data_IF_198573517403
#
_entry.id   IF_198573517403
#
_cell.length_a   1.000
_cell.length_b   1.000
_cell.length_c   1.000
_cell.angle_alpha   90.00
_cell.angle_beta   90.00
_cell.angle_gamma   90.00
#
_symmetry.space_group_name_H-M   'P 1'
#
loop_
_entity.id
_entity.type
_entity.pdbx_description
1 polymer ?
#
# COMPACT_ATOMS: atom_id res chain seq x y z
N UNK A 1 -7.99 -20.00 32.67
CA UNK A 1 -9.05 -19.12 32.97
C UNK A 1 -8.94 -18.25 31.32
N UNK A 2 -10.17 -18.31 30.64
CA UNK A 2 -10.14 -17.53 29.47
C UNK A 2 -10.04 -15.66 29.53
N UNK A 3 -9.78 -15.23 28.49
CA UNK A 3 -9.88 -13.82 28.72
C UNK A 3 -9.67 -13.39 27.47
N UNK A 4 -10.98 -13.48 26.47
CA UNK A 4 -12.10 -12.62 25.98
C UNK A 4 -10.77 -11.53 25.09
N UNK A 5 -10.84 -11.56 24.00
CA UNK A 5 -10.36 -10.78 22.73
C UNK A 5 -11.55 -9.87 22.35
N UNK A 6 -11.23 -8.43 22.69
CA UNK A 6 -12.29 -6.96 21.97
C UNK A 6 -11.96 -6.40 20.99
N UNK A 7 -13.47 -6.98 20.12
CA UNK A 7 -13.82 -6.36 18.92
C UNK A 7 -13.60 -4.99 18.99
N UNK A 8 -13.30 -4.09 17.68
CA UNK A 8 -14.06 -2.37 17.83
C UNK A 8 -14.25 -2.69 15.96
N UNK A 9 -15.59 -2.53 15.95
CA UNK A 9 -16.23 -2.03 14.66
C UNK A 9 -15.85 -0.67 14.51
N UNK A 10 -15.39 -0.42 13.28
CA UNK A 10 -15.15 1.26 12.45
C UNK A 10 -16.74 1.28 11.96
N UNK A 11 -17.65 1.81 12.52
CA UNK A 11 -18.48 2.77 11.95
C UNK A 11 -18.34 3.97 11.18
N UNK A 12 -18.28 4.55 10.44
CA UNK A 12 -18.74 5.50 9.12
C UNK A 12 -19.84 5.52 8.47
N UNK A 13 -20.78 5.50 8.46
CA UNK A 13 -22.09 5.83 7.08
C UNK A 13 -22.37 7.33 7.58
N UNK A 14 -23.14 7.86 6.81
CA UNK A 14 -23.45 9.12 6.24
C UNK A 14 -23.07 10.46 6.62
N UNK A 15 -22.85 11.08 4.57
CA UNK A 15 -23.37 11.85 4.75
C UNK A 15 -24.25 11.94 3.42
N UNK A 16 -25.03 12.39 3.79
CA UNK A 16 -26.36 12.60 2.74
C UNK A 16 -26.36 13.41 1.64
N UNK A 17 -26.72 13.15 0.25
CA UNK A 17 -27.09 13.90 -1.28
C UNK A 17 -28.29 13.31 -1.46
N UNK A 18 -28.97 14.84 -1.06
CA UNK A 18 -30.14 15.70 -1.23
C UNK A 18 -30.31 14.99 -3.02
N UNK A 19 -31.34 14.35 -3.55
CA UNK A 19 -31.20 14.65 -5.04
C UNK A 19 -33.02 14.40 -5.02
N UNK A 20 -34.04 15.29 -5.45
CA UNK A 20 -35.21 15.15 -5.22
C UNK A 20 -36.18 15.10 -7.05
N UNK A 21 -36.10 13.94 -7.10
CA UNK A 21 -36.87 13.67 -8.41
C UNK A 21 -38.58 14.02 -8.08
N UNK A 22 -38.78 15.01 -9.10
CA UNK A 22 -40.31 15.04 -9.06
C UNK A 22 -40.89 13.74 -10.01
N UNK A 23 -42.15 13.83 -9.76
CA UNK A 23 -43.34 13.29 -9.83
C UNK A 23 -43.62 12.28 -10.93
N UNK A 24 -43.94 11.19 -10.83
CA UNK A 24 -44.92 10.67 -11.65
C UNK A 24 -45.79 9.40 -10.55
N UNK A 25 -47.21 9.42 -10.05
CA UNK A 25 -48.34 8.77 -9.64
C UNK A 25 -49.02 8.16 -10.71
N UNK A 26 -49.87 6.55 -10.63
CA UNK A 26 -50.98 6.23 -10.62
C UNK A 26 -50.66 4.31 -10.34
N UNK A 27 -51.43 4.35 -8.90
CA UNK A 27 -52.67 3.51 -8.75
C UNK A 27 -52.75 2.42 -9.66
N UNK A 28 -53.25 0.99 -9.18
CA UNK A 28 -53.87 0.35 -9.36
C UNK A 28 -53.74 -0.74 -8.01
N UNK A 29 -54.62 -0.84 -7.28
CA UNK A 29 -54.61 -2.52 -6.45
C UNK A 29 -54.85 -3.67 -6.68
N UNK A 30 -54.42 -5.34 -6.30
CA UNK A 30 -55.58 -5.78 -5.36
C UNK A 30 -55.07 -6.86 -5.33
N UNK A 31 -54.90 -7.55 -3.74
CA UNK A 31 -54.83 -8.33 -2.93
C UNK A 31 -55.47 -9.64 -3.55
N UNK A 32 -54.59 -11.39 -3.72
CA UNK A 32 -54.56 -12.00 -2.59
C UNK A 32 -53.61 -13.38 -2.05
N UNK A 33 -54.04 -13.48 -0.90
CA UNK A 33 -53.07 -14.19 -0.21
C UNK A 33 -53.20 -15.76 -0.24
N UNK A 34 -52.28 -16.56 -0.04
CA UNK A 34 -52.15 -17.89 0.16
C UNK A 34 -50.82 -18.57 0.70
N UNK A 35 -50.39 -18.84 1.80
CA UNK A 35 -49.83 -20.05 2.10
C UNK A 35 -48.08 -20.42 2.05
N UNK A 36 -47.71 -20.45 2.88
CA UNK A 36 -46.42 -21.15 2.65
C UNK A 36 -45.23 -21.12 3.89
N UNK A 37 -45.40 -21.86 5.05
CA UNK A 37 -43.83 -21.92 5.80
C UNK A 37 -42.41 -22.63 5.19
N UNK A 38 -41.83 -21.26 5.69
CA UNK A 38 -40.42 -22.08 5.98
C UNK A 38 -39.50 -20.88 6.81
N UNK A 39 -39.43 -21.26 8.66
CA UNK A 39 -37.84 -20.71 8.95
C UNK A 39 -36.74 -21.47 8.47
N UNK A 40 -35.45 -20.62 8.04
CA UNK A 40 -34.67 -21.23 8.07
C UNK A 40 -33.90 -20.20 8.65
N UNK A 41 -33.46 -20.97 9.82
CA UNK A 41 -32.16 -20.36 10.40
C UNK A 41 -30.49 -20.69 9.40
N UNK A 42 -30.24 -19.11 9.14
CA UNK A 42 -29.17 -18.80 8.42
C UNK A 42 -27.57 -18.69 9.56
N UNK A 43 -27.37 -19.86 9.79
CA UNK A 43 -26.49 -20.41 10.82
C UNK A 43 -25.24 -20.15 9.59
N UNK A 44 -24.78 -18.80 9.65
CA UNK A 44 -23.30 -18.56 9.28
C UNK A 44 -22.10 -18.83 9.93
N UNK A 45 -21.45 -20.33 9.40
CA UNK A 45 -20.57 -20.26 9.74
C UNK A 45 -19.22 -19.44 9.29
N UNK A 46 -18.65 -18.44 9.99
CA UNK A 46 -17.83 -17.73 9.82
C UNK A 46 -16.27 -18.71 9.64
N UNK A 47 -16.40 -19.02 8.89
CA UNK A 47 -14.61 -19.26 8.21
C UNK A 47 -13.32 -18.81 8.92
N UNK A 48 -13.66 -18.92 9.99
CA UNK A 48 -11.86 -18.36 10.75
C UNK A 48 -10.71 -18.87 10.26
N UNK A 49 -10.13 -18.03 8.80
CA UNK A 49 -8.74 -18.36 8.45
C UNK A 49 -7.73 -18.30 9.44
N UNK A 50 -7.18 -19.11 9.96
CA UNK A 50 -6.56 -19.11 10.98
C UNK A 50 -4.85 -18.66 10.35
N UNK A 51 -4.34 -17.60 10.41
CA UNK A 51 -3.59 -17.37 9.83
C UNK A 51 -1.89 -17.81 10.66
N UNK A 52 -1.36 -18.66 10.98
CA UNK A 52 -0.62 -19.24 11.40
C UNK A 52 0.61 -18.62 10.88
N UNK A 53 1.24 -17.78 11.95
CA UNK A 53 2.56 -17.29 11.89
C UNK A 53 3.77 -18.43 11.42
N UNK A 54 3.79 -18.32 9.56
CA UNK A 54 5.00 -19.29 9.84
C UNK A 54 5.69 -17.97 9.11
N UNK A 55 7.18 -17.38 9.70
CA UNK A 55 9.01 -17.36 9.40
C UNK A 55 9.21 -17.62 7.93
N UNK A 56 8.71 -16.72 6.75
CA UNK A 56 9.02 -17.21 5.40
C UNK A 56 10.22 -16.97 5.46
N UNK A 57 10.81 -17.97 5.58
CA UNK A 57 12.63 -18.17 5.29
C UNK A 57 12.41 -17.81 3.41
N UNK A 58 11.69 -17.27 3.11
CA UNK A 58 11.70 -16.92 1.51
C UNK A 58 11.84 -15.28 1.21
N UNK A 59 12.16 -14.91 2.23
CA UNK A 59 12.61 -13.72 1.57
C UNK A 59 14.34 -13.78 1.22
N UNK A 60 15.24 -14.67 1.65
CA UNK A 60 16.96 -15.45 1.01
C UNK A 60 16.76 -15.65 -0.59
N UNK A 61 15.43 -16.43 -1.03
CA UNK A 61 15.80 -16.09 -2.26
C UNK A 61 15.66 -15.03 -3.35
N UNK A 62 14.77 -13.40 -2.69
CA UNK A 62 14.41 -12.62 -3.47
C UNK A 62 15.55 -11.45 -3.67
N UNK A 63 16.79 -12.33 -3.15
CA UNK A 63 17.75 -11.27 -2.94
C UNK A 63 18.38 -10.75 -4.11
N UNK A 64 18.18 -11.45 -5.49
CA UNK A 64 18.36 -11.57 -6.93
C UNK A 64 18.27 -10.21 -7.07
N UNK A 65 16.53 -9.89 -7.11
CA UNK A 65 16.57 -8.55 -7.55
C UNK A 65 16.73 -6.92 -6.73
N UNK A 66 17.48 -7.57 -5.64
CA UNK A 66 18.40 -6.29 -5.08
C UNK A 66 19.69 -5.94 -5.98
N UNK A 67 20.02 -6.67 -6.93
CA UNK A 67 20.74 -6.61 -7.69
C UNK A 67 20.57 -5.47 -8.66
N UNK A 68 19.51 -5.35 -9.56
CA UNK A 68 19.08 -4.53 -10.22
C UNK A 68 19.26 -3.09 -10.23
N UNK A 69 19.96 -2.23 -10.71
CA UNK A 69 20.37 -1.36 -11.25
C UNK A 69 19.33 -0.41 -10.71
N UNK A 70 18.07 -0.34 -11.16
CA UNK A 70 16.49 -0.06 -11.49
C UNK A 70 16.07 0.16 -9.54
N UNK A 71 16.49 -1.35 -8.90
CA UNK A 71 16.18 -1.49 -7.65
C UNK A 71 17.01 -0.72 -6.41
N UNK A 72 18.78 -0.91 -6.79
CA UNK A 72 19.45 -0.19 -5.94
C UNK A 72 19.29 1.30 -6.40
N UNK A 73 19.08 2.08 -7.45
CA UNK A 73 19.17 2.82 -6.92
C UNK A 73 17.25 3.64 -6.32
N UNK A 74 16.57 2.51 -6.48
CA UNK A 74 15.44 3.20 -5.52
C UNK A 74 15.23 2.77 -4.11
N UNK A 75 16.57 1.91 -3.64
CA UNK A 75 16.58 1.83 -2.34
C UNK A 75 17.45 2.85 -1.69
N UNK A 76 18.09 4.00 -2.48
CA UNK A 76 19.29 4.82 -2.19
C UNK A 76 18.40 5.47 -1.21
N UNK A 77 17.51 6.76 -0.92
CA UNK A 77 16.81 6.77 0.06
C UNK A 77 16.61 5.61 1.40
N UNK A 78 16.28 4.90 1.33
CA UNK A 78 16.28 4.28 2.25
C UNK A 78 17.73 3.69 3.00
N UNK A 79 18.71 3.35 2.41
CA UNK A 79 19.86 2.70 2.75
C UNK A 79 20.42 4.37 3.53
N UNK A 80 20.15 5.27 2.81
CA UNK A 80 21.03 6.76 3.43
C UNK A 80 19.95 6.72 4.46
N UNK A 81 18.92 6.82 5.12
CA UNK A 81 18.37 6.97 6.16
C UNK A 81 18.51 5.92 7.31
N UNK A 82 18.53 4.67 7.07
CA UNK A 82 18.54 3.40 7.48
C UNK A 82 19.82 3.19 8.37
N UNK A 83 21.29 3.80 7.54
CA UNK A 83 22.84 3.98 7.65
C UNK A 83 23.13 4.67 9.11
N UNK A 84 21.99 5.80 9.61
CA UNK A 84 22.07 6.57 10.63
C UNK A 84 22.83 8.04 9.90
N UNK A 85 23.16 8.04 8.75
CA UNK A 85 23.55 9.24 8.63
C UNK A 85 22.67 10.75 8.62
N UNK A 86 21.50 10.61 8.98
CA UNK A 86 20.19 11.19 8.47
C UNK A 86 19.57 11.35 9.95
N UNK A 87 19.15 12.59 10.57
CA UNK A 87 18.23 12.84 11.92
C UNK A 87 17.44 13.89 10.97
N UNK A 88 16.27 13.62 12.03
CA UNK A 88 15.01 14.11 12.13
C UNK A 88 15.44 16.24 12.58
N UNK A 89 14.64 17.11 11.17
CA UNK A 89 15.04 18.17 11.57
C UNK A 89 13.62 18.83 12.36
N UNK A 90 13.73 19.45 13.16
CA UNK A 90 12.72 20.41 14.22
C UNK A 90 11.61 21.64 13.21
N UNK A 91 12.02 21.67 11.94
CA UNK A 91 11.55 21.90 10.79
C UNK A 91 10.02 21.63 10.34
N UNK A 92 9.02 22.30 10.55
CA UNK A 92 7.88 21.71 10.06
C UNK A 92 7.62 22.11 8.51
N UNK A 93 7.16 21.10 7.83
CA UNK A 93 6.87 21.30 6.37
C UNK A 93 6.23 20.71 6.46
N UNK A 94 4.73 21.91 6.57
CA UNK A 94 3.23 21.57 6.27
C UNK A 94 3.09 21.24 4.82
N UNK A 95 3.48 21.82 4.01
CA UNK A 95 3.27 21.69 2.21
C UNK A 95 3.44 20.89 1.21
N UNK A 96 4.43 19.94 1.83
CA UNK A 96 4.76 18.89 0.84
C UNK A 96 4.28 17.56 1.47
N UNK A 97 3.99 17.41 2.28
CA UNK A 97 3.39 16.07 3.11
C UNK A 97 2.01 15.32 2.33
N UNK A 98 1.23 16.19 1.73
CA UNK A 98 0.11 15.82 1.09
C UNK A 98 0.04 14.97 -0.17
N UNK A 99 1.08 15.47 -0.71
CA UNK A 99 1.09 14.79 -2.26
C UNK A 99 1.98 13.36 -2.64
N UNK A 100 2.63 13.01 -1.61
CA UNK A 100 3.03 11.50 -1.58
C UNK A 100 2.26 10.22 -1.94
N UNK A 101 2.70 9.67 -3.06
CA UNK A 101 1.73 8.33 -3.03
C UNK A 101 2.73 7.35 -2.20
N UNK A 102 1.63 6.57 -1.37
CA UNK A 102 1.52 6.04 -0.39
C UNK A 102 0.77 4.68 -0.56
N UNK A 103 1.33 3.24 0.20
CA UNK A 103 0.67 1.89 0.49
C UNK A 103 -0.26 2.37 1.37
N UNK A 104 -1.67 1.73 0.80
CA UNK A 104 -3.27 2.27 2.28
C UNK A 104 -3.28 0.78 2.52
N UNK A 105 -3.04 -0.55 1.70
CA UNK A 105 -3.71 -1.76 2.40
C UNK A 105 -2.69 -2.91 1.02
N UNK A 106 -2.27 -3.70 1.94
CA UNK A 106 -1.26 -4.69 1.04
C UNK A 106 -2.06 -6.47 1.65
N UNK A 107 -1.79 -7.40 0.85
CA UNK A 107 -2.00 -9.12 1.05
C UNK A 107 -0.44 -9.90 0.23
N UNK A 108 -0.71 -10.40 1.22
CA UNK A 108 0.70 -11.45 1.16
C UNK A 108 -0.06 -12.83 0.27
N UNK A 109 -0.28 -12.75 -1.00
CA UNK A 109 -0.19 -14.50 -1.58
C UNK A 109 1.35 -14.44 -2.12
N UNK A 110 2.24 -14.44 -1.44
CA UNK A 110 3.39 -14.97 -1.86
C UNK A 110 3.92 -16.29 -2.61
N UNK A 111 3.02 -16.97 -1.29
CA UNK A 111 2.98 -18.84 -1.59
C UNK A 111 2.55 -19.14 -2.71
N UNK A 112 1.72 -18.42 -3.73
CA UNK A 112 0.92 -18.48 -4.87
C UNK A 112 1.33 -17.42 -6.05
N UNK A 113 0.95 -16.53 -5.86
CA UNK A 113 1.08 -15.49 -7.01
C UNK A 113 1.84 -14.48 -7.13
N UNK A 114 2.41 -13.79 -5.41
CA UNK A 114 2.95 -12.60 -5.19
C UNK A 114 2.66 -11.23 -4.25
N UNK A 115 3.16 -10.32 -4.22
CA UNK A 115 2.60 -9.67 -3.19
C UNK A 115 1.95 -8.44 -3.46
N UNK A 116 0.84 -8.04 -3.23
CA UNK A 116 0.00 -7.02 -3.48
C UNK A 116 -0.38 -6.00 -2.90
N UNK A 117 -0.51 -4.67 -3.15
CA UNK A 117 -0.62 -3.52 -2.22
C UNK A 117 -1.75 -2.61 -3.15
N UNK A 118 -2.24 -1.56 -2.68
CA UNK A 118 -2.94 -0.64 -3.06
C UNK A 118 -2.39 0.87 -2.93
N UNK A 119 -2.22 1.71 -3.64
CA UNK A 119 -1.80 3.26 -3.23
C UNK A 119 -2.88 4.13 -3.03
N UNK A 120 -2.46 5.31 -2.43
CA UNK A 120 -3.70 6.50 -2.56
C UNK A 120 -4.07 7.01 -3.33
N UNK A 121 -3.25 6.86 -4.42
CA UNK A 121 -3.84 7.50 -6.25
C UNK A 121 -5.12 6.35 -6.58
N UNK A 122 -4.96 4.98 -5.87
CA UNK A 122 -5.83 3.76 -6.74
C UNK A 122 -5.44 2.86 -7.36
N UNK A 123 -3.82 3.30 -7.45
CA UNK A 123 -3.06 2.51 -8.52
C UNK A 123 -2.81 1.05 -7.35
N UNK A 124 -2.85 0.01 -8.13
CA UNK A 124 -3.38 -1.53 -7.49
C UNK A 124 -1.50 -1.79 -8.15
N UNK A 125 -0.30 -2.14 -7.30
CA UNK A 125 0.76 -3.28 -7.24
C UNK A 125 0.92 -4.58 -6.91
N UNK A 126 1.40 -4.87 -7.75
CA UNK A 126 1.44 -6.44 -7.50
C UNK A 126 3.36 -6.72 -8.10
N UNK A 127 4.25 -7.37 -6.72
CA UNK A 127 5.49 -7.98 -7.30
C UNK A 127 4.90 -9.54 -7.29
N UNK A 128 5.17 -10.08 -8.41
CA UNK A 128 4.93 -11.75 -8.61
C UNK A 128 6.26 -12.25 -8.40
N UNK A 129 6.20 -13.01 -7.85
CA UNK A 129 6.95 -14.65 -7.42
C UNK A 129 8.43 -14.81 -8.41
N UNK A 130 8.25 -14.29 -10.06
CA UNK A 130 9.28 -14.13 -10.45
C UNK A 130 9.81 -13.10 -10.96
N UNK A 131 9.86 -12.26 -10.07
CA UNK A 131 10.62 -10.85 -9.59
C UNK A 131 9.77 -9.71 -10.50
N UNK A 132 8.65 -9.79 -11.46
CA UNK A 132 8.11 -8.50 -12.67
C UNK A 132 7.33 -8.49 -11.52
N UNK A 133 7.06 -7.42 -11.53
CA UNK A 133 6.04 -6.27 -10.83
C UNK A 133 5.17 -5.21 -12.22
N UNK A 134 3.63 -5.21 -11.43
CA UNK A 134 2.74 -5.06 -12.66
C UNK A 134 1.91 -4.05 -11.64
N UNK A 135 1.90 -2.40 -12.28
CA UNK A 135 0.74 -1.67 -11.95
C UNK A 135 -0.38 -1.24 -12.66
N UNK A 136 -1.37 -0.92 -12.00
CA UNK A 136 -2.81 -0.84 -12.63
C UNK A 136 -3.33 -0.08 -11.78
N UNK A 137 -3.64 1.30 -12.75
CA UNK A 137 -5.09 2.28 -12.20
C UNK A 137 -5.73 1.98 -12.84
N UNK A 138 -7.05 2.20 -12.48
CA UNK A 138 -8.51 2.34 -13.20
C UNK A 138 -8.79 4.04 -13.69
N UNK A 139 -9.52 4.04 -14.50
CA UNK A 139 -9.94 5.15 -14.97
C UNK A 139 -10.44 6.05 -13.61
N UNK A 140 -10.24 6.94 -13.74
CA UNK A 140 -10.77 8.04 -12.71
C UNK A 140 -11.08 9.52 -13.30
N UNK A 141 -11.71 10.17 -12.82
CA UNK A 141 -12.24 11.39 -13.74
C UNK A 141 -11.07 12.54 -13.61
N UNK A 142 -9.37 11.76 -13.45
CA UNK A 142 -8.11 12.81 -13.42
C UNK A 142 -7.37 12.09 -14.99
N UNK A 143 -7.89 11.15 -14.97
CA UNK A 143 -6.98 10.07 -16.25
C UNK A 143 -7.73 9.02 -16.64
N UNK A 144 -7.44 8.13 -18.18
CA UNK A 144 -7.29 7.35 -18.17
C UNK A 144 -7.14 6.25 -17.68
N UNK A 145 -7.41 4.77 -17.71
CA UNK A 145 -7.58 3.91 -17.46
C UNK A 145 -5.74 3.26 -17.64
N UNK A 146 -4.62 3.04 -17.11
CA UNK A 146 -3.30 2.67 -17.02
C UNK A 146 -2.57 1.34 -16.56
N UNK A 147 -1.45 1.19 -17.16
CA UNK A 147 -0.92 -0.13 -17.23
C UNK A 147 0.56 0.02 -16.93
N UNK A 148 1.89 -0.78 -16.03
CA UNK A 148 2.87 -0.63 -16.32
C UNK A 148 3.14 -1.91 -15.56
N UNK A 149 4.53 -2.36 -16.39
CA UNK A 149 5.31 -4.28 -16.11
C UNK A 149 6.46 -3.30 -16.23
N UNK A 150 7.16 -3.94 -15.07
CA UNK A 150 8.71 -4.46 -15.05
C UNK A 150 8.63 -5.66 -15.50
N UNK A 151 9.68 -6.15 -16.27
CA UNK A 151 8.74 -6.91 -17.36
C UNK A 151 10.72 -8.10 -17.23
N UNK A 152 10.81 -9.29 -17.12
CA UNK A 152 12.58 -9.33 -17.68
C UNK A 152 13.40 -8.99 -16.43
N UNK A 153 13.06 -8.76 -15.54
CA UNK A 153 14.12 -8.05 -14.19
C UNK A 153 15.43 -9.03 -14.67
N UNK A 154 15.60 -9.87 -14.97
CA UNK A 154 17.24 -10.36 -15.54
C UNK A 154 17.77 -9.91 -16.76
N UNK A 155 16.85 -9.17 -17.56
CA UNK A 155 17.77 -8.34 -18.47
C UNK A 155 17.95 -6.80 -18.28
N UNK A 156 19.25 -6.45 -18.96
CA UNK A 156 19.91 -5.08 -18.73
C UNK A 156 19.89 -3.99 -19.96
N UNK A 157 19.10 -3.29 -20.26
CA UNK A 157 18.01 -2.83 -19.12
C UNK A 157 16.76 -3.57 -19.43
N UNK A 158 16.21 -3.69 -17.80
CA UNK A 158 15.35 -4.52 -17.68
C UNK A 158 13.84 -4.02 -18.62
N UNK A 159 13.02 -4.38 -19.20
CA UNK A 159 11.86 -3.87 -19.75
C UNK A 159 10.89 -3.58 -18.82
N UNK A 160 10.94 -2.46 -19.24
CA UNK A 160 9.56 -1.47 -18.65
C UNK A 160 8.16 -1.30 -19.93
N UNK A 161 7.28 -1.76 -19.83
CA UNK A 161 6.14 -1.43 -21.18
C UNK A 161 5.13 -0.88 -20.22
N UNK A 162 4.13 0.05 -20.85
CA UNK A 162 3.16 1.08 -20.40
C UNK A 162 1.82 0.74 -21.61
N UNK A 163 0.74 0.09 -21.15
CA UNK A 163 -0.32 0.44 -21.82
C UNK A 163 -1.57 1.11 -21.43
N UNK A 164 -2.75 1.58 -21.90
CA UNK A 164 -3.65 2.58 -21.68
C UNK A 164 -4.79 1.27 -21.25
N UNK A 165 -5.07 0.06 -21.94
CA UNK A 165 -5.76 -0.55 -22.24
C UNK A 165 -5.46 -2.47 -22.15
N UNK A 166 -6.35 -3.22 -21.67
CA UNK A 166 -5.62 -4.60 -21.14
C UNK A 166 -6.04 -5.14 -22.61
N UNK A 167 -7.18 -4.59 -23.36
CA UNK A 167 -6.85 -5.13 -24.96
C UNK A 167 -5.75 -4.89 -25.61
N UNK A 168 -5.15 -3.95 -25.73
CA UNK A 168 -3.66 -3.64 -26.62
C UNK A 168 -2.54 -5.16 -25.90
N UNK A 169 -2.37 -5.75 -24.96
CA UNK A 169 -1.86 -6.55 -24.47
C UNK A 169 -1.60 -8.01 -25.25
N UNK A 170 -0.87 -8.34 -26.45
CA UNK A 170 -0.81 -9.36 -27.08
C UNK A 170 -0.38 -10.57 -25.91
N UNK A 171 0.47 -10.54 -25.26
CA UNK A 171 1.20 -11.40 -24.49
C UNK A 171 0.36 -12.08 -23.70
N UNK A 172 0.25 -13.58 -23.55
CA UNK A 172 -1.03 -14.50 -22.95
C UNK A 172 -0.25 -14.33 -21.34
N UNK A 173 1.12 -14.26 -21.45
CA UNK A 173 1.76 -14.66 -19.95
C UNK A 173 1.75 -12.98 -19.26
N UNK A 174 1.55 -11.95 -19.66
CA UNK A 174 0.96 -10.61 -18.96
C UNK A 174 -0.82 -10.25 -19.17
N UNK A 175 -1.33 -10.87 -20.13
CA UNK A 175 -2.61 -11.36 -19.91
C UNK A 175 -3.12 -11.77 -18.63
N UNK A 176 -2.32 -13.07 -18.44
CA UNK A 176 -2.23 -14.12 -16.91
C UNK A 176 -1.87 -13.07 -15.96
N UNK A 177 -0.97 -12.64 -15.92
CA UNK A 177 -0.65 -11.61 -14.78
C UNK A 177 -2.15 -10.39 -14.54
N UNK A 178 -2.35 -9.66 -15.46
CA UNK A 178 -3.64 -8.72 -15.15
C UNK A 178 -4.58 -9.77 -14.62
N UNK A 179 -4.86 -11.10 -15.06
CA UNK A 179 -6.14 -11.62 -14.18
C UNK A 179 -5.59 -11.90 -12.92
N UNK A 180 -4.01 -12.56 -13.09
CA UNK A 180 -3.99 -12.43 -11.14
C UNK A 180 -4.25 -11.44 -10.33
N UNK A 181 -3.73 -10.17 -11.05
CA UNK A 181 -3.71 -9.06 -10.05
C UNK A 181 -5.12 -8.90 -9.72
N UNK A 182 -6.19 -8.70 -10.71
CA UNK A 182 -7.58 -8.68 -10.15
C UNK A 182 -8.29 -9.71 -9.31
N UNK A 183 -7.64 -10.63 -8.74
CA UNK A 183 -7.57 -11.76 -7.53
C UNK A 183 -7.40 -10.96 -6.52
N UNK A 184 -6.36 -9.83 -5.99
CA UNK A 184 -5.86 -9.25 -5.02
C UNK A 184 -6.99 -8.54 -3.97
N UNK A 185 -8.19 -8.38 -4.97
CA UNK A 185 -9.23 -7.95 -4.42
C UNK A 185 -9.50 -6.59 -3.66
N UNK A 186 -8.10 -5.82 -3.39
CA UNK A 186 -7.76 -5.06 -2.53
C UNK A 186 -8.70 -3.36 -3.25
N UNK A 187 -8.78 -2.77 -2.24
CA UNK A 187 -9.51 -1.63 -2.81
C UNK A 187 -8.58 -0.58 -1.66
N UNK A 188 -8.75 0.59 -2.24
CA UNK A 188 -8.02 1.64 -1.29
C UNK A 188 -9.17 2.03 -0.46
N UNK A 189 -8.75 2.61 0.84
CA UNK A 189 -9.54 2.88 2.01
C UNK A 189 -10.28 4.24 1.76
N UNK A 190 -9.88 5.23 0.84
CA UNK A 190 -10.58 6.39 0.93
C UNK A 190 -10.78 6.58 -0.72
N UNK A 191 -11.89 8.03 -1.15
CA UNK A 191 -11.17 8.51 -2.20
C UNK A 191 -9.39 8.70 -2.43
N UNK A 192 -9.78 9.25 -3.64
CA UNK A 192 -8.04 9.15 -4.29
C UNK A 192 -7.73 10.51 -4.22
N UNK A 193 -7.17 11.14 -2.79
CA UNK A 193 -6.58 12.35 -2.30
C UNK A 193 -5.34 12.79 -3.73
N UNK A 194 -4.58 11.92 -4.07
CA UNK A 194 -3.50 12.36 -4.72
C UNK A 194 -3.93 11.90 -6.04
N UNK A 195 -3.33 13.15 -6.79
CA UNK A 195 -3.13 12.46 -8.79
C UNK A 195 -2.08 12.60 -8.67
N UNK A 196 -1.59 11.05 -9.23
CA UNK A 196 -0.17 10.90 -9.93
C UNK A 196 -0.13 10.76 -10.96
N UNK A 197 0.47 11.48 -12.09
CA UNK A 197 0.55 11.36 -13.90
C UNK A 197 0.98 9.88 -13.78
N UNK A 198 1.89 9.32 -13.35
CA UNK A 198 2.16 8.14 -13.58
C UNK A 198 2.50 6.86 -12.75
N UNK A 199 1.95 5.58 -12.92
CA UNK A 199 1.75 4.87 -12.43
C UNK A 199 2.72 4.19 -11.54
N UNK A 200 2.85 3.14 -10.62
CA UNK A 200 3.93 3.59 -9.90
C UNK A 200 3.90 1.98 -9.37
N UNK A 201 4.84 1.28 -9.47
CA UNK A 201 5.19 -0.44 -9.42
C UNK A 201 5.93 -0.36 -7.35
N UNK A 202 5.42 -1.56 -7.50
CA UNK A 202 6.39 -2.33 -6.05
C UNK A 202 7.37 -3.13 -6.55
N UNK A 203 8.74 -2.31 -6.14
CA UNK A 203 9.78 -3.48 -6.61
C UNK A 203 10.55 -4.19 -5.69
N UNK A 204 10.32 -3.87 -4.00
CA UNK A 204 10.94 -4.86 -3.64
C UNK A 204 9.73 -4.74 -1.94
N UNK A 205 9.73 -5.95 -1.63
CA UNK A 205 9.20 -5.51 -0.26
C UNK A 205 10.32 -6.80 1.19
N UNK A 206 10.34 -6.43 2.02
CA UNK A 206 10.89 -7.42 2.89
C UNK A 206 10.11 -7.47 3.98
N UNK A 207 9.53 -8.52 4.91
CA UNK A 207 9.27 -8.30 5.99
C UNK A 207 9.99 -8.92 6.93
N UNK A 208 9.75 -8.81 8.36
CA UNK A 208 10.57 -9.21 9.91
C UNK A 208 9.30 -9.49 10.75
N UNK A 209 9.44 -9.60 11.57
CA UNK A 209 8.28 -10.50 12.89
C UNK A 209 7.99 -8.96 13.32
N UNK A 210 8.44 -7.89 13.09
CA UNK A 210 7.62 -6.82 13.69
C UNK A 210 7.29 -5.58 12.95
N UNK A 211 8.10 -5.45 11.39
CA UNK A 211 7.95 -4.60 10.73
C UNK A 211 7.71 -5.08 9.27
N UNK A 212 6.88 -4.02 7.98
CA UNK A 212 6.91 -4.52 6.59
C UNK A 212 7.53 -3.49 6.39
N UNK A 213 8.47 -3.85 5.35
CA UNK A 213 9.19 -2.67 3.71
C UNK A 213 8.68 -2.98 2.79
N UNK A 214 8.41 -2.30 2.13
CA UNK A 214 7.75 -1.67 0.84
C UNK A 214 8.67 -0.39 0.09
N UNK A 215 8.96 -1.04 -1.21
CA UNK A 215 9.37 0.21 -1.87
C UNK A 215 9.21 0.58 -3.16
N UNK A 216 8.53 1.56 -3.87
CA UNK A 216 7.97 1.40 -4.76
C UNK A 216 8.97 2.14 -5.86
N UNK A 217 8.36 2.30 -7.09
CA UNK A 217 9.94 2.53 -8.18
C UNK A 217 9.55 4.13 -8.63
N UNK A 218 9.04 4.94 -7.61
CA UNK A 218 9.25 6.42 -7.52
C UNK A 218 10.17 6.85 -6.10
N UNK A 219 10.71 5.39 -5.93
CA UNK A 219 11.57 5.83 -4.85
C UNK A 219 11.35 5.94 -3.24
N UNK A 220 9.99 6.13 -3.22
CA UNK A 220 9.12 6.11 -1.51
C UNK A 220 9.03 4.72 -0.82
N UNK A 221 10.22 4.78 -0.03
CA UNK A 221 10.05 3.55 1.00
C UNK A 221 8.86 3.74 2.19
N UNK A 222 8.29 2.42 2.44
CA UNK A 222 7.32 2.62 3.34
C UNK A 222 7.15 1.49 4.38
N UNK A 223 7.82 1.86 5.64
CA UNK A 223 8.12 0.75 6.66
C UNK A 223 6.36 0.59 7.47
N UNK A 224 5.85 -0.30 7.39
CA UNK A 224 5.06 -0.66 8.42
C UNK A 224 4.87 -1.67 9.59
N UNK A 225 4.92 -0.66 10.66
CA UNK A 225 5.13 -1.51 11.93
C UNK A 225 4.05 -2.35 12.15
N UNK A 226 3.94 -3.71 11.89
CA UNK A 226 2.59 -4.28 12.44
C UNK A 226 1.87 -4.38 13.45
N UNK A 227 2.93 -3.93 15.24
CA UNK A 227 2.17 -4.18 16.19
C UNK A 227 1.28 -2.72 16.80
N UNK A 228 1.98 -1.96 15.99
CA UNK A 228 1.82 -0.20 16.35
C UNK A 228 0.80 0.52 15.84
N UNK A 229 0.73 -0.52 14.33
CA UNK A 229 -0.06 -0.15 13.17
C UNK A 229 0.62 1.58 12.49
N UNK A 230 1.45 2.59 12.98
CA UNK A 230 2.56 3.21 12.34
C UNK A 230 3.24 2.90 11.34
N UNK A 231 3.03 3.75 10.58
CA UNK A 231 3.83 3.98 9.23
C UNK A 231 4.85 5.02 9.11
N UNK A 232 6.09 4.40 9.14
CA UNK A 232 7.27 5.52 8.07
C UNK A 232 6.91 5.24 6.79
N UNK A 233 6.99 6.41 6.32
CA UNK A 233 7.28 6.79 4.82
C UNK A 233 8.37 7.44 4.47
N UNK A 234 9.17 7.20 3.89
CA UNK A 234 10.52 7.99 3.05
C UNK A 234 10.70 8.36 2.22
N UNK A 235 11.10 9.80 1.47
CA UNK A 235 11.32 9.82 -0.12
C UNK A 235 12.48 10.72 -0.13
N UNK A 236 12.34 11.06 -1.42
CA UNK A 236 13.27 12.15 -2.49
C UNK A 236 12.12 13.28 -2.40
N UNK A 237 12.06 14.69 -2.28
CA UNK A 237 11.34 15.73 -2.58
C UNK A 237 12.48 16.48 -3.19
N UNK A 238 12.04 17.78 -3.62
CA UNK A 238 12.39 18.71 -5.13
C UNK A 238 13.68 18.93 -3.79
N UNK A 239 14.55 19.71 -4.52
CA UNK A 239 16.07 20.26 -4.83
C UNK A 239 17.22 18.91 -3.75
N UNK A 240 16.29 17.68 -4.15
CA UNK A 240 17.56 16.33 -3.41
C UNK A 240 17.24 16.36 -2.03
N UNK A 241 16.00 16.86 -1.17
CA UNK A 241 15.98 17.07 0.17
C UNK A 241 15.28 15.53 0.38
N UNK A 242 15.79 14.77 0.88
CA UNK A 242 15.15 13.59 2.12
C UNK A 242 13.81 13.99 2.99
N UNK A 243 12.72 13.17 2.81
CA UNK A 243 11.66 13.50 3.67
C UNK A 243 11.22 12.58 4.50
N UNK A 244 10.96 12.28 5.71
CA UNK A 244 10.17 11.41 6.54
C UNK A 244 8.78 11.59 6.67
N UNK A 245 7.69 10.92 6.34
CA UNK A 245 6.41 10.91 7.23
C UNK A 245 6.12 10.00 8.01
N UNK A 246 5.60 10.23 9.43
CA UNK A 246 4.43 9.22 10.12
C UNK A 246 3.71 9.30 10.62
N UNK A 247 2.60 8.10 9.33
CA UNK A 247 1.58 8.01 9.82
C UNK A 247 1.19 7.72 11.27
N UNK A 248 0.41 7.60 11.56
CA UNK A 248 -0.26 7.07 12.90
C UNK A 248 -1.72 7.67 13.13
N UNK A 249 -2.47 6.27 13.47
CA UNK A 249 -4.39 6.61 13.37
C UNK A 249 -4.56 7.35 14.64
N UNK A 250 -3.80 7.79 15.36
CA UNK A 250 -4.37 8.39 16.53
C UNK A 250 -3.64 9.80 16.43
N UNK A 251 -2.40 10.08 15.97
CA UNK A 251 -1.43 11.45 16.18
C UNK A 251 -1.50 12.15 14.40
N UNK A 252 -2.25 11.61 13.32
CA UNK A 252 -2.19 11.94 12.02
C UNK A 252 -0.98 11.43 11.64
N UNK A 253 -0.82 12.64 10.54
CA UNK A 253 0.38 12.56 9.86
C UNK A 253 1.23 13.72 10.06
N UNK A 254 2.57 13.30 10.24
CA UNK A 254 3.58 14.37 10.41
C UNK A 254 4.56 14.11 9.78
N UNK A 255 4.76 14.98 9.07
CA UNK A 255 6.22 14.82 8.29
C UNK A 255 7.81 15.97 8.65
N UNK A 256 8.93 15.99 8.70
CA UNK A 256 9.80 16.55 8.58
C UNK A 256 10.92 16.13 7.58
N UNK A 257 11.86 17.05 7.66
CA UNK A 257 12.89 16.74 6.47
C UNK A 257 14.24 15.78 7.28
N UNK A 258 14.57 15.24 6.68
CA UNK A 258 16.05 14.67 7.43
C UNK A 258 17.45 15.34 6.70
N UNK A 259 17.71 15.71 7.85
CA UNK A 259 19.41 16.51 7.70
C UNK A 259 20.84 15.50 7.73
N UNK A 260 21.83 16.07 7.28
CA UNK A 260 22.93 15.08 7.48
C UNK A 260 23.65 16.04 8.42
N UNK A 261 24.12 15.34 9.84
CA UNK A 261 24.11 15.78 10.71
C UNK A 261 23.47 16.96 10.96
N UNK A 262 23.44 17.28 13.00
CA UNK A 262 22.31 18.13 13.55
C UNK A 262 22.40 17.88 14.49
N UNK A 263 21.81 18.93 15.51
CA UNK A 263 21.40 18.66 16.87
C UNK A 263 20.45 17.37 17.12
N UNK A 264 20.19 16.56 17.58
CA UNK A 264 18.97 15.73 18.57
C UNK A 264 17.71 16.33 18.20
N UNK A 265 17.13 15.95 17.67
CA UNK A 265 15.17 16.70 17.54
C UNK A 265 14.58 17.04 19.22
N UNK A 266 13.88 17.84 19.23
CA UNK A 266 14.11 18.84 20.12
C UNK A 266 12.33 18.30 20.18
N UNK A 267 11.87 18.56 18.99
CA UNK A 267 10.21 18.51 19.01
C UNK A 267 9.69 17.16 19.48
N UNK A 268 8.60 16.96 19.72
CA UNK A 268 7.92 15.93 20.32
C UNK A 268 7.66 14.85 19.04
N UNK A 269 7.21 15.18 17.97
CA UNK A 269 6.84 14.37 16.78
C UNK A 269 8.38 14.26 15.90
N UNK A 270 9.27 15.02 16.13
CA UNK A 270 10.51 15.27 15.57
C UNK A 270 11.16 13.70 16.57
N UNK A 271 11.22 13.86 17.58
CA UNK A 271 11.12 12.26 18.15
C UNK A 271 10.89 11.36 18.37
N UNK A 272 9.64 11.33 18.04
CA UNK A 272 9.16 10.01 17.61
C UNK A 272 9.48 9.11 16.23
N UNK A 273 9.47 10.55 15.34
CA UNK A 273 9.96 9.84 13.85
C UNK A 273 11.28 9.25 13.85
N UNK A 274 12.87 9.76 14.64
CA UNK A 274 13.41 9.25 14.86
C UNK A 274 13.60 8.25 15.59
N UNK A 275 12.79 7.74 16.76
CA UNK A 275 12.52 6.65 17.15
C UNK A 275 12.00 5.66 16.59
N UNK A 276 11.21 5.57 15.57
CA UNK A 276 10.89 4.79 14.41
C UNK A 276 12.14 4.71 13.50
N UNK A 277 12.71 5.01 12.97
CA UNK A 277 13.88 5.25 12.11
C UNK A 277 14.76 4.27 12.79
N UNK A 278 15.05 4.21 14.44
CA UNK A 278 15.92 3.26 15.11
C UNK A 278 15.32 2.48 15.15
N UNK A 279 14.20 2.18 15.39
CA UNK A 279 13.21 0.96 15.36
C UNK A 279 13.46 0.10 14.11
N UNK A 280 13.35 0.88 12.69
CA UNK A 280 13.23 -0.02 11.85
C UNK A 280 14.57 -0.79 11.39
N UNK A 281 15.70 0.02 11.77
CA UNK A 281 17.31 -0.05 11.95
C UNK A 281 17.38 -1.72 12.16
N UNK A 282 16.82 -1.42 13.33
CA UNK A 282 17.27 -2.25 14.65
C UNK A 282 16.50 -3.99 13.75
N UNK A 283 15.19 -3.90 13.11
CA UNK A 283 14.32 -4.86 12.48
C UNK A 283 14.96 -5.33 11.55
N UNK A 284 15.88 -4.74 10.35
CA UNK A 284 16.30 -5.16 9.41
C UNK A 284 17.80 -5.09 9.07
N UNK A 285 18.66 -4.55 9.96
CA UNK A 285 19.78 -4.80 10.49
C UNK A 285 20.20 -6.74 10.96
N UNK A 286 19.45 -6.93 11.68
CA UNK A 286 19.32 -8.27 12.17
C UNK A 286 18.82 -9.56 11.75
N UNK A 287 18.65 -8.93 9.81
CA UNK A 287 17.94 -10.06 9.10
C UNK A 287 18.50 -10.51 8.04
#
# INVERSE_FOLDING_TARGET
MKNDGFFIKSQFANIESTAFLTGNASTTSRSTTGHGRARKDGRKRSLQVRMRSADSGIASKRLSCIGLPCVVDQLSVYKEVISGCRIASDENISFTAGRTVIVTKWADYTGKIGFGCVLNDGTLCVLFTDGSSLGHRLASSCGGERYKLLANVNEQPPAIVEWERAKDVKDSKVLKKIKYAAQFELRAASSFDVVSPYVNLLLYEKRCKHALLLVLSSGVTQINFLETHEKLILWRGEHSHIYATVVHDEHGKYTCRMVRGGPQPTLPQSRLLQKLISRARRCFDED
#
